data_IF_683094422040
#
_entry.id   IF_683094422040
#
_cell.length_a   1.000
_cell.length_b   1.000
_cell.length_c   1.000
_cell.angle_alpha   90.00
_cell.angle_beta   90.00
_cell.angle_gamma   90.00
#
_symmetry.space_group_name_H-M   'P 1'
#
loop_
_entity.id
_entity.type
_entity.pdbx_description
1 polymer ?
#
# COMPACT_ATOMS: atom_id res chain seq x y z
N UNK A 1 -9.16 -2.08 22.57
CA UNK A 1 -8.40 -3.16 21.32
C UNK A 1 -7.93 -2.04 20.49
N UNK A 2 -7.22 -1.85 19.78
CA UNK A 2 -6.60 -1.19 17.93
C UNK A 2 -7.63 -1.52 17.34
N UNK A 3 -8.22 -0.82 16.90
CA UNK A 3 -8.98 -1.19 15.58
C UNK A 3 -8.83 -0.22 13.78
N UNK A 4 -8.53 -0.96 13.07
CA UNK A 4 -8.74 -0.40 11.21
C UNK A 4 -10.13 -0.56 10.74
N UNK A 5 -10.52 0.57 10.37
CA UNK A 5 -11.95 1.00 9.73
C UNK A 5 -11.12 0.91 8.21
N UNK A 6 -11.81 0.28 7.61
CA UNK A 6 -12.60 0.60 5.88
C UNK A 6 -13.21 1.99 5.45
N UNK A 7 -12.99 2.33 4.06
CA UNK A 7 -14.05 3.39 3.77
C UNK A 7 -15.09 3.12 3.94
N UNK A 8 -15.51 1.69 4.12
CA UNK A 8 -17.28 1.82 4.65
C UNK A 8 -17.28 1.79 5.91
N UNK A 9 -16.67 2.49 6.82
CA UNK A 9 -16.75 2.39 8.09
C UNK A 9 -16.79 0.87 9.11
N UNK A 10 -16.65 -0.03 8.41
CA UNK A 10 -15.98 -1.55 8.65
C UNK A 10 -15.11 -2.02 10.14
N UNK A 11 -14.78 -2.14 10.78
CA UNK A 11 -14.06 -2.04 11.77
C UNK A 11 -13.18 -3.59 11.86
N UNK A 12 -11.85 -3.84 11.83
CA UNK A 12 -11.50 -4.99 12.26
C UNK A 12 -10.41 -5.23 13.08
N UNK A 13 -10.40 -6.08 13.80
CA UNK A 13 -9.51 -6.29 14.90
C UNK A 13 -7.97 -6.14 14.62
N UNK A 14 -7.21 -5.13 15.34
CA UNK A 14 -5.98 -5.65 15.27
C UNK A 14 -5.47 -6.68 16.09
N UNK A 15 -3.84 -7.49 16.21
CA UNK A 15 -3.51 -7.78 14.76
C UNK A 15 -4.12 -8.44 14.02
N UNK A 16 -3.99 -7.82 12.78
CA UNK A 16 -4.76 -8.93 11.38
C UNK A 16 -3.57 -9.01 10.48
N UNK A 17 -4.63 -10.39 9.87
CA UNK A 17 -3.69 -10.87 8.50
C UNK A 17 -3.63 -10.76 7.32
N UNK A 18 -3.05 -9.83 6.23
CA UNK A 18 -3.55 -9.85 4.93
C UNK A 18 -2.91 -10.77 4.38
N UNK A 19 -2.86 -11.90 3.66
CA UNK A 19 -2.16 -12.36 2.82
C UNK A 19 -1.83 -11.12 1.24
N UNK A 20 -1.15 -11.27 0.52
CA UNK A 20 -1.09 -10.48 -0.81
C UNK A 20 -1.61 -11.51 -1.69
N UNK A 21 -2.54 -10.69 -2.34
CA UNK A 21 -3.16 -11.65 -3.54
C UNK A 21 -2.50 -11.52 -4.79
N UNK A 22 -1.97 -11.98 -5.56
CA UNK A 22 -1.57 -12.23 -7.16
C UNK A 22 -2.22 -12.72 -8.53
N UNK A 23 -2.72 -12.59 -9.01
CA UNK A 23 -3.80 -13.05 -10.06
C UNK A 23 -3.28 -14.18 -10.50
N UNK A 24 -1.81 -14.49 -10.98
CA UNK A 24 -1.17 -15.66 -11.54
C UNK A 24 -0.84 -16.43 -10.76
N UNK A 25 0.03 -15.90 -9.46
CA UNK A 25 0.67 -17.40 -8.70
C UNK A 25 0.21 -17.23 -7.11
N UNK A 26 -1.26 -17.06 -6.97
CA UNK A 26 -1.94 -17.40 -5.61
C UNK A 26 -2.31 -18.86 -5.52
N UNK A 27 -1.25 -19.16 -4.40
CA UNK A 27 -1.26 -20.68 -4.26
C UNK A 27 -2.72 -21.43 -4.12
N UNK A 28 -3.41 -20.70 -3.69
CA UNK A 28 -5.30 -21.03 -2.74
C UNK A 28 -6.03 -20.31 -3.68
N UNK A 29 -7.30 -20.78 -3.95
CA UNK A 29 -8.27 -20.30 -4.61
C UNK A 29 -8.92 -19.19 -3.47
N UNK A 30 -9.13 -17.92 -3.39
CA UNK A 30 -9.54 -16.80 -2.93
C UNK A 30 -10.65 -17.34 -1.57
N UNK A 31 -11.83 -18.10 -2.50
CA UNK A 31 -13.02 -18.99 -1.57
C UNK A 31 -12.41 -18.94 -0.59
N UNK A 32 -11.61 -20.37 -0.79
CA UNK A 32 -10.86 -20.88 0.81
C UNK A 32 -10.06 -20.25 1.84
N UNK A 33 -9.73 -18.87 1.59
CA UNK A 33 -9.32 -17.96 2.20
C UNK A 33 -10.35 -17.53 3.64
N UNK A 34 -11.65 -17.00 3.05
CA UNK A 34 -12.83 -16.96 3.85
C UNK A 34 -13.59 -18.54 4.32
N UNK A 35 -13.65 -19.11 3.66
CA UNK A 35 -14.23 -20.44 4.41
C UNK A 35 -13.34 -21.45 5.21
N UNK A 36 -12.52 -21.66 5.22
CA UNK A 36 -11.13 -22.03 5.97
C UNK A 36 -10.39 -21.67 6.46
N UNK A 37 -9.76 -20.80 6.20
CA UNK A 37 -8.54 -20.07 7.13
C UNK A 37 -9.29 -18.44 7.74
N UNK A 38 -10.71 -17.83 7.96
CA UNK A 38 -10.68 -17.06 8.25
C UNK A 38 -10.29 -15.52 7.95
N UNK A 39 -9.58 -15.55 6.72
CA UNK A 39 -9.42 -14.21 6.71
C UNK A 39 -9.83 -13.52 6.54
N UNK A 40 -9.48 -12.05 6.66
CA UNK A 40 -11.05 -10.68 7.00
C UNK A 40 -10.45 -9.89 5.87
N UNK A 41 -9.46 -10.18 5.50
CA UNK A 41 -8.60 -9.21 4.42
C UNK A 41 -7.02 -9.67 3.66
N UNK A 42 -7.17 -9.11 2.17
CA UNK A 42 -6.52 -9.15 1.57
C UNK A 42 -5.34 -7.80 1.01
N UNK A 43 -4.48 -8.01 -0.04
CA UNK A 43 -3.46 -7.03 -0.04
C UNK A 43 -3.38 -7.33 -1.63
N UNK A 44 -3.33 -6.09 -2.41
CA UNK A 44 -3.23 -6.47 -4.18
C UNK A 44 -2.71 -5.20 -5.09
N UNK A 45 -1.36 -5.61 -5.09
CA UNK A 45 -0.60 -5.02 -6.07
C UNK A 45 -1.16 -3.75 -7.04
N UNK A 46 -1.51 -2.97 -6.88
CA UNK A 46 -2.31 -1.90 -7.61
C UNK A 46 -1.46 -1.56 -8.87
N UNK A 47 -0.14 -1.24 -8.92
CA UNK A 47 1.20 -1.40 -10.28
C UNK A 47 0.40 -2.87 -11.02
N UNK A 48 0.57 -3.98 -10.76
CA UNK A 48 0.15 -4.80 -11.84
C UNK A 48 -1.03 -5.01 -12.21
N UNK A 49 -2.20 -4.38 -11.69
CA UNK A 49 -3.41 -4.19 -11.91
C UNK A 49 -3.87 -2.63 -13.30
N UNK A 50 -2.88 -1.79 -12.95
CA UNK A 50 -2.54 -0.46 -13.60
C UNK A 50 -1.47 -0.76 -14.87
N UNK A 51 -0.38 -1.72 -14.77
CA UNK A 51 0.47 -2.30 -16.13
C UNK A 51 -0.54 -2.41 -16.73
N UNK A 52 -0.96 -3.86 -17.16
CA UNK A 52 -2.19 -4.56 -17.41
C UNK A 52 -3.66 -3.80 -17.86
N UNK A 53 -3.22 -3.12 -19.66
CA UNK A 53 -4.40 -2.63 -20.08
C UNK A 53 -5.75 -3.03 -20.25
N UNK A 54 -5.82 -4.15 -20.23
CA UNK A 54 -7.26 -4.90 -20.55
C UNK A 54 -7.24 -5.03 -19.52
N UNK A 55 -7.17 -5.79 -18.16
CA UNK A 55 -7.40 -5.82 -16.16
C UNK A 55 -7.52 -3.88 -16.10
N UNK A 56 -6.90 -3.15 -16.22
CA UNK A 56 -6.91 -1.65 -15.92
C UNK A 56 -8.33 -1.03 -16.34
N UNK A 57 -8.78 -1.16 -17.75
CA UNK A 57 -10.03 -0.88 -18.79
C UNK A 57 -11.28 -1.16 -17.69
N UNK A 58 -11.15 -3.37 -17.67
CA UNK A 58 -12.43 -3.74 -16.80
C UNK A 58 -12.48 -3.03 -15.41
N UNK A 59 -11.30 -2.92 -14.99
CA UNK A 59 -11.72 -2.71 -13.72
C UNK A 59 -12.25 -0.83 -13.31
N UNK A 60 -11.77 -0.31 -14.15
CA UNK A 60 -11.82 1.63 -14.52
C UNK A 60 -13.67 1.65 -15.15
N UNK A 61 -14.09 0.32 -16.07
CA UNK A 61 -15.18 0.81 -16.60
C UNK A 61 -16.41 -0.41 -16.38
N UNK A 62 -16.06 -1.48 -15.88
CA UNK A 62 -17.02 -2.44 -15.40
C UNK A 62 -17.29 -2.90 -14.32
N UNK A 63 -16.34 -3.36 -13.35
CA UNK A 63 -15.64 -3.80 -12.66
C UNK A 63 -14.98 -3.53 -11.06
N UNK A 64 -15.79 -3.87 -9.99
CA UNK A 64 -15.12 -3.59 -9.04
C UNK A 64 -13.91 -4.08 -8.61
N UNK A 65 -12.80 -3.69 -7.95
CA UNK A 65 -12.07 -4.29 -7.39
C UNK A 65 -12.18 -5.71 -6.11
N UNK A 66 -13.36 -5.70 -5.31
CA UNK A 66 -13.68 -6.84 -4.67
C UNK A 66 -14.54 -7.45 -5.66
N UNK A 67 -15.00 -7.76 -6.83
CA UNK A 67 -15.20 -8.36 -7.83
C UNK A 67 -14.26 -9.05 -8.62
N UNK A 68 -13.45 -8.13 -8.61
CA UNK A 68 -11.84 -9.02 -9.99
C UNK A 68 -10.96 -9.97 -8.82
N UNK A 69 -11.14 -9.72 -7.57
CA UNK A 69 -10.56 -10.61 -6.75
C UNK A 69 -11.52 -11.79 -6.09
N UNK A 70 -12.28 -11.65 -6.39
CA UNK A 70 -13.81 -12.81 -5.85
C UNK A 70 -13.37 -12.60 -4.61
N UNK A 71 -13.15 -11.77 -3.72
CA UNK A 71 -12.98 -11.38 -2.24
C UNK A 71 -14.50 -10.31 -1.61
N UNK A 72 -15.10 -10.56 -0.76
CA UNK A 72 -16.47 -9.66 -0.26
C UNK A 72 -15.72 -8.84 1.01
N UNK A 73 -14.41 -9.68 1.63
CA UNK A 73 -14.02 -9.01 2.62
C UNK A 73 -12.90 -7.74 2.39
N UNK A 74 -11.89 -7.30 3.41
CA UNK A 74 -11.44 -6.05 3.04
C UNK A 74 -10.33 -6.43 1.83
N UNK A 75 -10.17 -5.31 0.86
CA UNK A 75 -9.35 -5.55 -0.26
C UNK A 75 -8.59 -3.80 0.05
N UNK A 76 -7.48 -4.05 0.25
CA UNK A 76 -6.22 -3.35 0.54
C UNK A 76 -5.68 -3.66 -0.65
N UNK A 77 -5.15 -1.74 -1.18
CA UNK A 77 -4.01 -1.93 -2.32
C UNK A 77 -2.84 -1.47 -2.02
N UNK A 78 -1.64 -1.79 -2.42
CA UNK A 78 -0.37 -1.48 -2.33
C UNK A 78 -0.29 -0.67 -3.29
N UNK A 79 0.82 0.57 -3.33
CA UNK A 79 1.20 1.17 -4.65
C UNK A 79 2.16 0.71 -5.70
N UNK A 80 2.90 -0.81 -6.04
CA UNK A 80 3.78 -1.08 -6.31
C UNK A 80 5.41 -0.23 -6.02
N UNK A 81 4.89 0.22 -4.68
CA UNK A 81 7.12 0.64 -4.84
C UNK A 81 7.77 0.15 -4.91
N UNK A 82 7.57 -1.10 -4.43
CA UNK A 82 8.79 -2.28 -4.68
C UNK A 82 9.10 -2.74 -6.06
N UNK A 83 8.84 -2.20 -6.48
CA UNK A 83 9.19 -2.35 -8.17
C UNK A 83 9.82 -1.63 -8.93
N UNK A 84 9.79 0.25 -8.10
CA UNK A 84 11.02 1.22 -7.85
C UNK A 84 12.24 0.03 -8.18
N UNK A 85 12.40 -0.53 -7.02
CA UNK A 85 13.67 -1.45 -6.78
C UNK A 85 14.50 -2.32 -8.20
N UNK A 86 13.76 -2.46 -8.86
CA UNK A 86 13.49 -3.30 -9.79
C UNK A 86 13.72 -2.72 -11.28
N UNK A 87 13.46 -1.41 -11.64
CA UNK A 87 13.56 -0.71 -12.62
C UNK A 87 13.38 0.91 -12.83
N UNK A 88 12.98 1.59 -13.32
CA UNK A 88 12.23 3.08 -13.52
C UNK A 88 11.33 3.20 -13.34
N UNK A 89 10.37 3.24 -12.33
CA UNK A 89 8.99 3.28 -12.33
C UNK A 89 8.48 4.40 -12.89
N UNK A 90 7.88 4.62 -13.73
CA UNK A 90 7.10 6.16 -14.48
C UNK A 90 5.92 6.05 -14.07
N UNK A 91 5.72 5.83 -13.46
CA UNK A 91 4.30 5.78 -12.51
C UNK A 91 4.23 7.17 -11.31
N UNK A 92 3.46 8.47 -11.99
CA UNK A 92 2.66 9.47 -10.74
C UNK A 92 2.40 8.95 -9.84
N UNK A 93 2.34 9.66 -8.69
CA UNK A 93 1.95 9.13 -7.34
C UNK A 93 0.54 9.14 -7.29
N UNK A 94 -0.25 10.66 -8.13
CA UNK A 94 -1.46 11.26 -8.33
C UNK A 94 -2.14 9.82 -8.92
N UNK A 95 -1.99 9.32 -9.88
CA UNK A 95 -2.27 8.47 -11.30
C UNK A 95 -2.74 7.62 -9.97
N UNK A 96 -1.78 6.56 -9.45
CA UNK A 96 -1.91 5.41 -8.59
C UNK A 96 -3.01 5.54 -7.82
N UNK A 97 -2.69 6.47 -6.86
CA UNK A 97 -3.80 6.58 -5.49
C UNK A 97 -5.30 6.73 -6.48
N UNK A 98 -5.28 7.85 -7.73
CA UNK A 98 -6.69 8.06 -8.42
C UNK A 98 -7.14 6.82 -8.54
N UNK A 99 -6.38 5.52 -9.50
CA UNK A 99 -6.45 4.25 -9.78
C UNK A 99 -7.08 3.26 -8.37
N UNK A 100 -6.29 3.58 -7.35
CA UNK A 100 -6.80 2.74 -6.25
C UNK A 100 -8.49 3.17 -5.87
N UNK A 101 -8.10 4.58 -5.92
CA UNK A 101 -9.83 5.07 -5.65
C UNK A 101 -11.01 4.87 -6.51
N UNK A 102 -10.36 4.70 -7.72
CA UNK A 102 -11.50 4.66 -8.90
C UNK A 102 -11.91 2.95 -8.66
N UNK A 103 -10.77 2.29 -8.58
CA UNK A 103 -11.18 0.64 -8.85
C UNK A 103 -12.07 0.16 -7.75
N UNK A 104 -12.35 1.17 -6.45
CA UNK A 104 -12.93 0.76 -5.24
C UNK A 104 -12.30 0.57 -3.96
N UNK A 105 -11.05 0.38 -3.66
CA UNK A 105 -10.39 -0.07 -2.65
C UNK A 105 -10.86 0.66 -1.37
N UNK A 106 -10.56 -0.64 -0.41
CA UNK A 106 -10.68 -0.41 0.83
C UNK A 106 -10.12 0.66 1.69
N UNK A 107 -8.88 0.35 1.51
CA UNK A 107 -7.37 1.36 2.25
C UNK A 107 -6.82 1.36 1.11
N UNK A 108 -6.05 2.37 0.57
CA UNK A 108 -5.47 3.27 -0.47
C UNK A 108 -4.06 3.64 -0.01
N UNK A 109 -3.09 2.95 -0.65
CA UNK A 109 -1.44 3.30 -0.30
C UNK A 109 -0.82 4.05 -1.17
N UNK A 110 -0.49 5.51 -0.73
CA UNK A 110 0.45 6.18 -1.65
C UNK A 110 1.85 5.70 -2.26
N UNK A 111 2.19 6.15 -2.95
CA UNK A 111 3.76 5.79 -3.58
C UNK A 111 5.00 6.03 -2.65
N UNK A 112 5.30 4.98 -2.34
CA UNK A 112 6.33 5.29 -1.24
C UNK A 112 7.80 5.58 -1.94
N UNK A 113 8.51 6.67 -1.94
CA UNK A 113 9.92 6.55 -2.39
C UNK A 113 10.64 6.16 -1.62
N UNK A 114 11.00 4.54 -1.46
CA UNK A 114 11.91 4.11 -1.03
C UNK A 114 13.62 4.36 -1.24
N UNK A 115 13.97 4.62 0.07
CA UNK A 115 15.74 4.81 0.01
C UNK A 115 16.70 3.49 -0.35
N UNK A 116 17.17 3.56 -1.31
CA UNK A 116 17.78 2.19 -1.54
C UNK A 116 18.88 1.97 -0.29
N UNK A 117 20.00 0.42 -0.91
CA UNK A 117 20.67 0.27 -0.04
C UNK A 117 21.95 1.52 -0.51
N UNK A 118 22.73 2.17 0.77
CA UNK A 118 23.86 3.00 0.00
C UNK A 118 23.70 4.22 -0.43
N UNK A 119 22.75 4.52 -0.36
CA UNK A 119 22.05 6.39 -0.64
C UNK A 119 22.11 7.16 0.66
N UNK A 120 23.06 8.00 0.13
CA UNK A 120 23.11 9.41 1.16
C UNK A 120 22.09 9.85 1.31
N UNK A 121 22.73 9.85 2.90
CA UNK A 121 21.77 10.88 4.27
C UNK A 121 20.82 11.91 3.32
N UNK A 122 21.78 12.53 2.39
CA UNK A 122 20.81 13.87 2.01
C UNK A 122 19.78 13.47 0.93
N UNK A 123 19.82 12.21 0.33
CA UNK A 123 19.06 11.49 -0.75
C UNK A 123 17.84 11.08 -0.03
N UNK A 124 17.96 10.27 1.41
CA UNK A 124 16.97 10.05 2.06
C UNK A 124 16.08 11.06 2.65
N UNK A 125 16.95 12.15 3.27
CA UNK A 125 15.90 13.27 3.38
C UNK A 125 15.09 14.43 2.65
N UNK A 126 15.58 14.17 1.08
CA UNK A 126 15.08 14.39 0.14
C UNK A 126 13.69 13.51 -0.37
N UNK A 127 14.44 12.51 -0.33
CA UNK A 127 12.95 11.29 -0.61
C UNK A 127 11.58 11.26 0.72
N UNK A 128 12.24 11.88 1.76
CA UNK A 128 10.97 11.46 2.97
C UNK A 128 10.57 12.75 3.23
N UNK A 129 10.95 14.09 2.39
CA UNK A 129 10.12 15.65 2.60
C UNK A 129 9.31 15.21 1.21
N UNK A 130 9.42 14.95 -0.13
CA UNK A 130 8.67 14.44 -0.81
C UNK A 130 7.99 13.85 -0.99
N UNK A 131 7.79 12.51 0.06
CA UNK A 131 6.73 11.70 0.69
C UNK A 131 6.07 12.12 1.50
N UNK A 132 6.57 12.88 2.66
CA UNK A 132 5.67 13.86 3.40
C UNK A 132 4.63 14.74 2.76
N UNK A 133 5.67 15.49 1.58
CA UNK A 133 4.80 16.40 0.93
C UNK A 133 3.12 15.61 0.01
N UNK A 134 3.47 14.45 -1.07
CA UNK A 134 2.37 13.40 -1.19
C UNK A 134 1.18 13.35 0.31
N UNK A 135 1.84 13.20 0.99
CA UNK A 135 0.78 12.95 2.25
C UNK A 135 -0.02 13.90 2.95
N UNK A 136 0.55 15.42 2.76
CA UNK A 136 0.34 16.39 3.23
C UNK A 136 -0.54 17.26 2.24
N UNK A 137 -0.35 16.62 0.84
CA UNK A 137 -1.27 17.59 0.31
C UNK A 137 -2.94 17.13 0.06
N UNK A 138 -4.14 18.01 0.13
CA UNK A 138 -5.42 17.77 0.20
C UNK A 138 -5.73 16.59 -1.26
N UNK A 139 -5.19 15.69 -1.08
CA UNK A 139 -6.34 14.70 -1.64
C UNK A 139 -7.70 15.49 -0.94
N UNK A 140 -8.76 15.82 -2.01
CA UNK A 140 -10.48 15.99 -1.71
C UNK A 140 -10.55 15.12 -0.79
N UNK A 141 -10.07 14.06 -0.35
CA UNK A 141 -10.80 12.79 0.20
C UNK A 141 -10.29 12.55 1.57
N UNK A 142 -9.37 13.47 2.12
CA UNK A 142 -8.59 13.63 3.57
C UNK A 142 -9.74 14.34 3.95
N UNK A 143 -11.04 14.29 3.98
CA UNK A 143 -12.33 15.73 5.15
C UNK A 143 -13.24 14.76 5.13
N UNK A 144 -12.92 13.03 5.62
CA UNK A 144 -13.49 12.76 6.49
C UNK A 144 -13.16 12.50 8.20
N UNK A 145 -14.25 13.49 9.25
CA UNK A 145 -13.26 13.86 10.63
C UNK A 145 -12.61 12.83 11.38
N UNK A 146 -12.36 11.59 10.70
CA UNK A 146 -12.08 10.34 11.76
C UNK A 146 -10.58 10.06 11.31
N UNK A 147 -10.37 9.92 10.05
CA UNK A 147 -8.79 9.37 9.74
C UNK A 147 -7.84 10.52 10.40
N UNK A 148 -7.57 10.03 11.44
CA UNK A 148 -5.62 10.38 12.32
C UNK A 148 -5.19 9.15 11.23
N UNK A 149 -4.33 9.59 9.63
CA UNK A 149 -3.33 9.35 9.18
C UNK A 149 -2.15 9.47 10.68
N UNK A 150 -1.29 8.06 10.42
CA UNK A 150 -0.54 7.87 11.75
C UNK A 150 0.41 8.96 11.47
N UNK A 151 0.54 9.79 12.37
CA UNK A 151 1.48 11.36 11.99
C UNK A 151 2.31 11.42 12.88
N UNK A 152 3.07 10.32 12.73
CA UNK A 152 4.34 9.79 13.47
C UNK A 152 5.06 9.74 12.16
N UNK A 153 5.95 10.79 11.82
CA UNK A 153 7.11 10.84 10.90
C UNK A 153 8.34 10.22 11.86
N UNK A 154 8.12 9.91 12.91
CA UNK A 154 9.44 9.50 13.73
C UNK A 154 9.67 7.90 13.47
N UNK A 155 8.95 7.42 12.46
CA UNK A 155 9.13 5.73 12.25
C UNK A 155 10.20 5.69 11.27
N UNK A 156 10.36 6.54 10.22
CA UNK A 156 11.12 6.64 9.10
C UNK A 156 12.57 7.52 9.82
N UNK A 157 12.90 7.35 10.56
CA UNK A 157 13.72 7.97 10.53
C UNK A 157 14.45 6.69 11.79
N UNK A 158 14.12 5.19 11.74
CA UNK A 158 14.76 4.28 12.39
C UNK A 158 15.66 3.67 11.47
N UNK A 159 15.29 3.76 9.93
CA UNK A 159 16.29 3.35 9.06
C UNK A 159 17.85 4.58 9.49
N UNK A 160 17.38 5.51 9.43
CA UNK A 160 18.69 6.40 9.40
C UNK A 160 19.46 5.98 10.90
N UNK A 161 18.41 5.73 11.84
CA UNK A 161 19.12 5.61 13.39
C UNK A 161 20.07 4.15 13.33
N UNK A 162 19.63 3.13 12.89
CA UNK A 162 20.55 1.55 12.60
C UNK A 162 21.48 2.22 12.07
N UNK A 163 22.38 2.92 11.04
CA UNK A 163 23.42 2.78 10.76
C UNK A 163 24.64 3.22 11.67
N UNK A 164 23.91 3.66 13.13
CA UNK A 164 24.91 4.25 14.26
C UNK A 164 25.43 3.30 15.11
N UNK A 165 24.96 2.21 15.03
CA UNK A 165 25.37 0.80 16.05
C UNK A 165 26.33 -0.49 15.00
N UNK A 166 26.39 -0.65 14.49
CA UNK A 166 27.75 -1.12 13.18
C UNK A 166 29.62 -1.17 13.19
N UNK A 167 30.13 0.28 13.89
CA UNK A 167 31.22 0.71 14.50
C UNK A 167 31.71 -0.05 15.75
N UNK A 168 31.13 -1.10 16.16
CA UNK A 168 32.43 -2.13 17.64
C UNK A 168 32.36 -3.44 17.04
N UNK A 169 32.94 -4.37 15.98
CA UNK A 169 33.39 -5.59 16.19
C UNK A 169 34.55 -5.68 15.64
N UNK A 170 35.72 -5.65 16.42
CA UNK A 170 37.00 -6.13 15.82
C UNK A 170 36.54 -7.36 16.10
N UNK A 171 36.95 -8.29 15.00
CA UNK A 171 37.72 -9.35 14.87
C UNK A 171 39.30 -9.31 14.24
#
# INVERSE_FOLDING_TARGET
MPVLKNRKQKKYSLPIFLPVYHPVESPFPVDKWVQEFTVEGCIVNAFFLYKERTVRKQLEQAQNLHQYVGFPELVMTDSGAFQGFQGSLYLKNKTIVKFQETIGSDIVSPLDLVCGPGESRRIAEKNGTEHSFVLKKPQTWYKTPHWRVYNRAENFMICAKKHRRTDAIKC
#
